data_IF_320112204303
#
_entry.id   IF_320112204303
#
_cell.length_a   1.000
_cell.length_b   1.000
_cell.length_c   1.000
_cell.angle_alpha   90.00
_cell.angle_beta   90.00
_cell.angle_gamma   90.00
#
_symmetry.space_group_name_H-M   'P 1'
#
loop_
_entity.id
_entity.type
_entity.pdbx_description
1 polymer ?
#
# COMPACT_ATOMS: atom_id res chain seq x y z
N UNK A 1 8.13 -10.69 16.97
CA UNK A 1 6.76 -9.89 17.19
C UNK A 1 6.41 -9.94 15.53
N UNK A 2 6.85 -9.28 14.34
CA UNK A 2 6.23 -9.35 13.03
C UNK A 2 6.04 -11.21 12.53
N UNK A 3 7.00 -12.45 12.93
CA UNK A 3 6.59 -13.32 12.40
C UNK A 3 5.62 -14.25 13.34
N UNK A 4 5.19 -13.83 14.55
CA UNK A 4 4.19 -14.40 15.36
C UNK A 4 3.41 -13.60 14.75
N UNK A 5 3.31 -12.38 14.53
CA UNK A 5 1.75 -11.79 13.96
C UNK A 5 1.38 -12.90 12.96
N UNK A 6 2.51 -13.58 11.97
CA UNK A 6 2.34 -13.78 10.56
C UNK A 6 1.39 -15.33 11.29
N UNK A 7 1.92 -15.74 11.79
CA UNK A 7 1.66 -17.46 12.39
C UNK A 7 0.02 -16.90 13.20
N UNK A 8 0.33 -16.51 13.92
CA UNK A 8 -1.47 -16.15 14.51
C UNK A 8 -2.23 -15.91 13.25
N UNK A 9 -2.15 -14.99 12.20
CA UNK A 9 -2.98 -14.64 11.21
C UNK A 9 -3.04 -16.37 10.27
N UNK A 10 -2.06 -17.00 10.35
CA UNK A 10 -2.38 -18.16 9.58
C UNK A 10 -3.50 -19.04 10.68
N UNK A 11 -2.96 -19.53 11.20
CA UNK A 11 -4.12 -19.94 12.53
C UNK A 11 -5.33 -18.98 12.74
N UNK A 12 -5.46 -18.02 12.64
CA UNK A 12 -7.01 -17.33 12.66
C UNK A 12 -7.46 -17.41 10.70
N UNK A 13 -6.59 -17.63 10.07
CA UNK A 13 -7.44 -17.96 8.43
C UNK A 13 -7.52 -19.59 8.32
N UNK A 14 -7.05 -20.33 8.86
CA UNK A 14 -7.36 -21.79 8.91
C UNK A 14 -8.39 -21.42 9.14
N UNK A 15 -8.75 -21.32 10.59
CA UNK A 15 -9.91 -21.55 11.70
C UNK A 15 -11.15 -20.90 10.90
N UNK A 16 -11.05 -20.12 10.17
CA UNK A 16 -12.20 -19.55 9.22
C UNK A 16 -12.45 -19.82 8.06
N UNK A 17 -10.92 -20.07 7.29
CA UNK A 17 -11.24 -19.90 5.83
C UNK A 17 -11.09 -21.77 5.09
N UNK A 18 -10.47 -22.31 6.10
CA UNK A 18 -9.76 -23.79 6.05
C UNK A 18 -8.40 -23.65 5.68
N UNK A 19 -7.72 -25.11 5.62
CA UNK A 19 -7.02 -25.64 5.40
C UNK A 19 -5.86 -24.40 4.18
N UNK A 20 -6.87 -25.06 3.24
CA UNK A 20 -6.11 -24.07 1.52
C UNK A 20 -5.97 -23.43 1.43
N UNK A 21 -6.98 -22.17 2.23
CA UNK A 21 -6.86 -20.43 2.49
C UNK A 21 -5.22 -20.15 3.27
N UNK A 22 -4.66 -21.37 3.85
CA UNK A 22 -3.20 -20.59 4.27
C UNK A 22 -1.83 -20.84 3.22
N UNK A 23 -2.20 -21.26 2.05
CA UNK A 23 -1.17 -21.15 1.10
C UNK A 23 -0.85 -19.95 0.89
N UNK A 24 0.33 -19.34 0.30
CA UNK A 24 1.09 -18.84 0.24
C UNK A 24 1.16 -17.97 -1.33
N UNK A 25 0.84 -16.77 -1.90
CA UNK A 25 1.18 -15.97 -2.83
C UNK A 25 2.49 -15.83 -3.12
N UNK A 26 2.65 -14.90 -4.35
CA UNK A 26 4.69 -14.51 -4.58
C UNK A 26 4.86 -13.90 -3.47
N UNK A 27 4.99 -13.10 -2.78
CA UNK A 27 5.12 -12.34 -1.69
C UNK A 27 5.67 -13.03 0.20
N UNK A 28 4.78 -14.36 -0.19
CA UNK A 28 4.86 -15.31 1.08
C UNK A 28 3.40 -15.07 2.01
N UNK A 29 2.34 -14.09 1.54
CA UNK A 29 1.03 -13.70 1.92
C UNK A 29 0.26 -14.78 1.94
N UNK A 30 -1.07 -14.48 2.61
CA UNK A 30 -1.80 -15.22 2.41
C UNK A 30 -2.91 -14.80 1.75
N UNK A 31 -3.85 -15.55 0.77
CA UNK A 31 -5.12 -15.16 -0.18
C UNK A 31 -6.19 -15.52 0.14
N UNK A 32 -6.65 -15.55 1.34
CA UNK A 32 -8.18 -16.27 2.14
C UNK A 32 -9.25 -15.43 1.20
N UNK A 33 -10.34 -15.66 0.84
CA UNK A 33 -11.82 -15.83 0.08
C UNK A 33 -12.35 -15.02 0.73
N UNK A 34 -11.87 -13.63 1.16
CA UNK A 34 -12.19 -12.38 1.78
C UNK A 34 -13.53 -11.64 0.73
N UNK A 35 -14.79 -10.98 1.22
CA UNK A 35 -15.56 -10.54 0.54
C UNK A 35 -15.82 -8.64 0.27
N UNK A 36 -14.83 -8.26 1.26
CA UNK A 36 -14.73 -7.30 1.38
C UNK A 36 -13.34 -7.06 2.15
N UNK A 37 -12.48 -5.77 1.89
CA UNK A 37 -11.32 -5.45 2.29
C UNK A 37 -11.24 -4.78 3.88
N UNK A 38 -12.46 -4.77 4.30
CA UNK A 38 -12.58 -4.80 5.87
C UNK A 38 -12.46 -5.93 6.44
N UNK A 39 -12.58 -6.97 5.78
CA UNK A 39 -12.57 -8.50 6.55
C UNK A 39 -10.96 -8.66 6.80
N UNK A 40 -10.20 -8.02 5.57
CA UNK A 40 -8.69 -8.18 5.62
C UNK A 40 -7.71 -7.26 6.79
N UNK A 41 -8.52 -6.27 7.21
CA UNK A 41 -8.41 -5.74 8.38
C UNK A 41 -8.48 -6.13 9.68
N UNK A 42 -9.98 -6.65 9.85
CA UNK A 42 -10.31 -7.42 10.86
C UNK A 42 -9.55 -8.64 11.54
N UNK A 43 -9.18 -9.71 10.49
CA UNK A 43 -8.18 -10.49 10.49
C UNK A 43 -6.67 -10.06 10.93
N UNK A 44 -6.40 -8.52 10.21
CA UNK A 44 -5.18 -8.36 10.55
C UNK A 44 -4.77 -8.29 12.20
N UNK A 45 -6.11 -7.26 12.91
CA UNK A 45 -6.58 -6.20 13.91
C UNK A 45 -6.34 -7.77 14.87
N UNK A 46 -7.24 -8.95 14.56
CA UNK A 46 -7.71 -10.03 15.52
C UNK A 46 -6.63 -10.97 15.62
N UNK A 47 -5.41 -11.22 14.42
CA UNK A 47 -3.69 -11.29 14.84
C UNK A 47 -2.60 -10.90 15.52
N UNK A 48 -2.84 -9.60 15.37
CA UNK A 48 -1.91 -8.58 16.18
C UNK A 48 -2.59 -8.33 17.86
N UNK A 49 -3.66 -8.58 17.88
CA UNK A 49 -4.25 -8.87 19.61
C UNK A 49 -3.93 -10.62 20.43
N UNK A 50 -4.22 -11.07 19.07
CA UNK A 50 -3.56 -12.43 19.66
C UNK A 50 -2.17 -13.02 20.03
N UNK A 51 -1.12 -12.70 19.04
CA UNK A 51 -0.21 -12.40 19.38
C UNK A 51 0.16 -10.98 20.39
N UNK A 52 -0.41 -10.66 21.32
CA UNK A 52 -0.27 -9.74 21.89
C UNK A 52 0.32 -8.51 22.03
N UNK A 53 0.41 -8.01 20.70
CA UNK A 53 0.98 -7.06 20.35
C UNK A 53 0.25 -5.67 20.01
N UNK A 54 -1.19 -5.37 19.68
CA UNK A 54 -1.86 -4.50 20.37
C UNK A 54 -1.35 -2.89 20.54
N UNK A 55 -0.77 -2.38 19.49
CA UNK A 55 -0.36 -0.84 20.02
C UNK A 55 1.00 -0.63 19.59
N UNK A 56 1.51 -2.04 19.39
CA UNK A 56 2.65 -2.40 18.86
C UNK A 56 3.48 -2.39 17.11
N UNK A 57 2.27 -2.91 16.80
CA UNK A 57 2.38 -3.25 15.90
C UNK A 57 0.91 -2.49 15.36
N UNK A 58 1.35 -2.11 13.86
CA UNK A 58 0.40 -0.88 12.96
C UNK A 58 0.48 -1.59 11.50
N UNK A 59 -0.49 -1.41 11.32
CA UNK A 59 -0.90 -1.61 9.93
C UNK A 59 -0.28 -0.63 8.65
N UNK A 60 -0.32 -1.30 7.40
CA UNK A 60 0.23 -0.35 5.88
C UNK A 60 -0.70 -1.40 5.01
N UNK A 61 -1.28 -0.39 3.80
CA UNK A 61 -2.03 -1.51 3.11
C UNK A 61 -1.03 -0.53 1.47
N UNK A 62 -0.68 -1.51 1.00
CA UNK A 62 -1.27 -1.16 -1.17
C UNK A 62 -2.25 -1.00 -1.62
N UNK A 63 -2.70 -0.34 -1.75
CA UNK A 63 -4.28 -0.22 -2.34
C UNK A 63 -4.37 -0.71 -3.85
N UNK A 64 -2.94 -0.40 -4.85
CA UNK A 64 -2.77 -0.80 -6.44
C UNK A 64 -3.48 -0.42 -6.90
N UNK A 65 -4.49 0.69 -6.57
CA UNK A 65 -6.09 1.13 -7.39
C UNK A 65 -5.86 1.90 -8.78
N UNK A 66 -5.13 1.28 -9.20
CA UNK A 66 -4.65 1.43 -11.14
C UNK A 66 -5.56 0.40 -11.66
N UNK A 67 -5.17 -0.70 -10.87
CA UNK A 67 -5.75 -2.23 -11.50
C UNK A 67 -7.33 -2.38 -11.28
N UNK A 68 -8.39 -1.11 -10.79
CA UNK A 68 -9.72 -1.18 -10.35
C UNK A 68 -10.02 0.46 -10.86
N UNK A 69 -9.31 1.21 -11.31
CA UNK A 69 -10.14 2.08 -11.69
C UNK A 69 -10.35 2.34 -13.23
N UNK A 70 -11.55 2.96 -14.04
CA UNK A 70 -12.12 2.75 -15.01
C UNK A 70 -12.36 3.52 -16.00
N UNK A 71 -12.58 3.04 -17.43
CA UNK A 71 -12.79 4.53 -17.95
C UNK A 71 -13.38 5.64 -17.69
N UNK A 72 -14.67 5.55 -17.07
CA UNK A 72 -15.61 6.57 -16.75
C UNK A 72 -15.53 7.19 -15.51
N UNK A 73 -13.75 7.06 -15.31
CA UNK A 73 -13.13 7.83 -14.08
C UNK A 73 -13.97 7.73 -12.64
N UNK A 74 -13.95 5.94 -12.68
CA UNK A 74 -14.74 5.30 -11.00
C UNK A 74 -13.56 4.40 -10.91
N UNK A 75 -13.52 4.04 -9.49
CA UNK A 75 -13.24 3.12 -8.68
C UNK A 75 -13.86 1.64 -8.94
N UNK A 76 -13.73 0.58 -9.36
CA UNK A 76 -14.68 -0.71 -9.21
C UNK A 76 -13.99 -1.65 -8.01
N UNK A 77 -14.68 -1.88 -6.57
CA UNK A 77 -14.19 -2.66 -5.98
C UNK A 77 -14.22 -3.87 -5.92
N UNK A 78 -15.26 -4.30 -7.01
CA UNK A 78 -15.59 -5.69 -7.06
C UNK A 78 -15.02 -6.17 -8.85
N UNK A 79 -13.84 -5.48 -9.11
CA UNK A 79 -13.43 -5.89 -10.40
C UNK A 79 -12.98 -6.83 -10.83
N UNK A 80 -12.96 -7.79 -9.66
CA UNK A 80 -12.21 -9.53 -10.17
C UNK A 80 -13.58 -10.48 -10.73
N UNK A 81 -15.14 -9.91 -9.90
CA UNK A 81 -16.21 -10.87 -9.98
C UNK A 81 -16.66 -10.79 -11.39
N UNK A 82 -16.62 -12.50 -11.81
CA UNK A 82 -17.13 -12.23 -13.18
C UNK A 82 -18.66 -12.24 -13.66
N UNK A 83 -19.06 -11.63 -13.05
CA UNK A 83 -20.80 -11.24 -13.22
C UNK A 83 -21.27 -9.50 -12.66
N UNK A 84 -19.96 -9.13 -12.58
CA UNK A 84 -20.16 -7.67 -11.84
C UNK A 84 -20.78 -7.05 -12.92
N UNK A 85 -22.15 -6.38 -11.98
CA UNK A 85 -23.26 -5.38 -12.32
C UNK A 85 -22.47 -4.02 -12.24
N UNK A 86 -21.36 -4.03 -11.99
CA UNK A 86 -20.74 -2.34 -11.45
C UNK A 86 -21.45 -1.23 -10.46
N UNK A 87 -22.65 -2.29 -9.73
CA UNK A 87 -22.76 -1.67 -8.12
C UNK A 87 -21.87 -1.25 -7.27
N UNK A 88 -20.07 -1.64 -7.31
CA UNK A 88 -19.42 -1.37 -6.19
C UNK A 88 -18.64 -0.12 -7.02
N UNK A 89 -19.08 0.28 -8.31
CA UNK A 89 -17.93 1.55 -8.60
C UNK A 89 -18.41 2.73 -8.10
N UNK A 90 -17.22 3.51 -7.13
CA UNK A 90 -17.34 4.58 -6.78
C UNK A 90 -16.35 5.66 -7.04
N UNK A 91 -16.84 6.86 -7.00
CA UNK A 91 -15.58 7.80 -7.06
C UNK A 91 -14.77 8.31 -5.82
N UNK A 92 -13.54 8.90 -6.77
CA UNK A 92 -12.46 9.18 -6.28
C UNK A 92 -12.38 9.95 -5.05
N UNK A 93 -13.24 10.67 -4.26
CA UNK A 93 -13.81 11.17 -3.71
C UNK A 93 -14.52 10.53 -2.73
N UNK A 94 -15.47 9.22 -3.22
CA UNK A 94 -16.20 8.25 -2.32
C UNK A 94 -14.76 7.37 -1.57
N UNK A 95 -14.01 6.79 -2.64
CA UNK A 95 -12.91 6.13 -2.21
C UNK A 95 -11.69 6.48 -1.33
N UNK A 96 -11.32 8.21 -1.22
CA UNK A 96 -10.90 8.82 -0.26
C UNK A 96 -11.30 8.89 1.09
N UNK A 97 -13.06 9.05 1.16
CA UNK A 97 -14.16 8.95 2.39
C UNK A 97 -13.83 7.12 2.71
N UNK A 98 -13.86 6.24 2.42
CA UNK A 98 -13.51 5.19 2.54
C UNK A 98 -12.36 5.09 3.17
N UNK A 99 -11.27 4.99 2.56
CA UNK A 99 -9.77 4.97 3.21
C UNK A 99 -9.93 5.63 4.75
N UNK A 100 -10.49 6.98 5.10
CA UNK A 100 -10.65 8.12 6.05
C UNK A 100 -11.19 6.75 7.21
N UNK A 101 -12.36 6.31 6.88
CA UNK A 101 -13.28 5.75 7.62
C UNK A 101 -12.30 4.47 7.91
N UNK A 102 -11.39 3.50 6.95
CA UNK A 102 -10.82 2.30 7.54
C UNK A 102 -9.25 3.15 8.71
N UNK A 103 -8.82 4.33 8.45
CA UNK A 103 -8.04 4.91 9.22
C UNK A 103 -8.72 5.34 10.85
N UNK A 104 -9.46 5.86 10.58
CA UNK A 104 -10.14 6.13 11.93
C UNK A 104 -10.82 4.61 12.91
N UNK A 105 -10.86 3.65 12.04
CA UNK A 105 -10.94 2.52 12.93
C UNK A 105 -10.44 1.13 13.22
N UNK A 106 -9.16 1.27 12.25
CA UNK A 106 -7.99 0.71 12.60
C UNK A 106 -6.70 1.47 12.66
N UNK A 107 -5.23 0.77 13.21
CA UNK A 107 -4.43 1.57 12.84
C UNK A 107 -3.76 1.50 11.61
N UNK A 108 -3.96 1.97 11.01
CA UNK A 108 -3.55 2.38 10.04
C UNK A 108 -2.59 3.49 9.70
N UNK A 109 -1.61 3.42 9.27
CA UNK A 109 -0.56 4.31 9.11
C UNK A 109 0.29 4.74 8.47
N UNK A 110 0.41 3.47 6.75
CA UNK A 110 0.53 3.73 5.45
C UNK A 110 -0.36 3.33 4.76
N UNK A 111 -0.28 4.29 3.48
CA UNK A 111 -1.34 3.80 2.41
C UNK A 111 -0.70 4.02 1.38
N UNK A 112 -0.31 3.11 0.66
CA UNK A 112 -0.08 2.88 -0.66
C UNK A 112 -0.69 2.92 -2.19
N UNK A 113 -0.69 3.80 -2.80
CA UNK A 113 -1.08 3.95 -4.49
C UNK A 113 -2.63 3.67 -4.18
N UNK A 114 -3.35 4.65 -3.64
CA UNK A 114 -4.51 4.89 -2.98
C UNK A 114 -5.70 5.30 -4.10
N UNK A 115 -4.91 5.97 -5.21
CA UNK A 115 -5.54 6.38 -6.81
C UNK A 115 -4.73 5.65 -7.80
N UNK A 116 -5.94 5.82 -8.69
CA UNK A 116 -4.73 5.99 -9.89
C UNK A 116 -3.75 6.04 -10.66
N UNK A 117 -2.87 6.07 -11.10
CA UNK A 117 -1.43 6.69 -11.23
C UNK A 117 -1.38 7.85 -11.74
N UNK A 118 -2.37 8.27 -12.53
CA UNK A 118 -2.87 9.76 -13.22
C UNK A 118 -3.81 10.53 -12.46
N UNK A 119 -3.97 10.05 -11.40
CA UNK A 119 -5.64 10.96 -10.74
C UNK A 119 -4.86 11.60 -9.64
N UNK A 120 -3.82 12.59 -9.67
CA UNK A 120 -3.05 13.47 -9.12
C UNK A 120 -4.06 14.24 -8.73
N UNK A 121 -5.47 14.60 -8.71
CA UNK A 121 -6.40 15.23 -7.84
C UNK A 121 -6.80 14.76 -6.40
N UNK A 122 -6.73 13.21 -6.84
CA UNK A 122 -7.38 12.78 -5.36
C UNK A 122 -5.99 11.92 -4.28
N UNK A 123 -5.07 11.94 -5.33
CA UNK A 123 -3.71 12.12 -4.35
C UNK A 123 -3.52 13.50 -3.25
N UNK A 124 -3.81 14.85 -4.06
CA UNK A 124 -3.56 15.52 -3.18
C UNK A 124 -4.64 15.77 -2.16
N UNK A 125 -5.84 15.86 -2.68
CA UNK A 125 -7.22 15.53 -1.75
C UNK A 125 -6.90 14.87 -0.76
N UNK A 126 -6.39 13.68 -0.13
CA UNK A 126 -6.42 12.95 0.62
C UNK A 126 -5.25 13.05 0.92
N UNK A 127 -4.32 13.17 0.72
CA UNK A 127 -2.73 13.92 1.30
C UNK A 127 -3.17 15.33 2.20
N UNK A 128 -3.97 15.96 1.84
CA UNK A 128 -4.34 17.46 2.38
C UNK A 128 -5.33 16.69 3.17
N UNK A 129 -6.45 16.29 3.46
CA UNK A 129 -7.13 15.98 4.70
C UNK A 129 -6.33 14.98 5.72
N UNK A 130 -5.16 13.57 5.33
CA UNK A 130 -4.91 13.37 6.29
C UNK A 130 -3.54 12.60 6.64
N UNK A 131 -2.40 13.64 5.61
CA UNK A 131 -1.28 13.06 5.15
C UNK A 131 -0.58 13.86 6.50
N UNK A 132 -0.75 14.40 7.59
CA UNK A 132 -0.39 15.01 8.39
C UNK A 132 -0.12 13.17 9.84
N UNK A 133 -1.28 12.28 9.54
CA UNK A 133 -1.27 11.36 10.22
C UNK A 133 -1.20 10.26 9.68
N UNK A 134 -0.97 10.21 8.37
CA UNK A 134 -1.25 8.62 7.65
C UNK A 134 0.13 8.81 6.49
N UNK A 135 0.96 8.18 6.22
CA UNK A 135 1.89 8.31 5.34
C UNK A 135 1.07 8.08 3.99
N UNK A 136 1.31 8.74 2.82
CA UNK A 136 0.58 8.54 1.37
C UNK A 136 1.75 8.04 0.61
N UNK A 137 2.12 6.99 0.37
CA UNK A 137 3.42 6.13 -0.85
C UNK A 137 2.49 6.54 -2.34
N UNK A 138 3.56 6.79 -3.12
CA UNK A 138 3.63 6.75 -4.49
C UNK A 138 4.40 5.62 -4.74
N UNK A 139 4.37 4.68 -5.49
CA UNK A 139 4.82 3.83 -6.53
C UNK A 139 4.33 3.47 -7.52
N UNK A 140 3.44 3.37 -8.10
CA UNK A 140 2.96 3.51 -9.93
C UNK A 140 2.51 5.21 -10.13
N UNK A 141 2.29 5.88 -9.13
CA UNK A 141 2.45 7.52 -8.77
C UNK A 141 4.01 7.90 -9.30
N UNK A 142 4.54 7.52 -8.88
CA UNK A 142 5.97 7.91 -8.96
C UNK A 142 7.14 7.20 -9.60
N UNK A 143 6.50 6.19 -10.13
CA UNK A 143 7.64 4.84 -10.58
C UNK A 143 9.54 5.19 -10.22
N UNK A 144 9.48 5.51 -9.14
CA UNK A 144 10.80 5.75 -8.66
C UNK A 144 11.71 6.99 -9.49
N UNK A 145 10.60 7.42 -10.53
CA UNK A 145 11.29 8.77 -11.74
C UNK A 145 11.16 10.16 -11.27
N UNK A 146 12.36 11.01 -11.32
CA UNK A 146 12.59 11.84 -10.73
C UNK A 146 11.78 12.92 -11.12
N UNK A 147 10.87 12.95 -12.07
CA UNK A 147 10.14 13.84 -13.18
C UNK A 147 9.18 13.95 -12.17
N UNK A 148 8.22 12.73 -11.81
CA UNK A 148 7.08 12.36 -11.28
C UNK A 148 7.15 12.88 -9.94
N UNK A 149 8.51 12.57 -9.44
CA UNK A 149 9.00 12.95 -7.96
C UNK A 149 8.65 14.32 -7.49
N UNK A 150 9.01 15.01 -8.42
CA UNK A 150 9.25 16.73 -8.71
C UNK A 150 7.49 16.96 -8.48
N UNK A 151 7.23 16.41 -9.96
CA UNK A 151 5.64 16.94 -10.02
C UNK A 151 4.84 16.90 -8.66
N UNK A 152 4.75 15.64 -7.69
CA UNK A 152 4.03 15.02 -6.82
C UNK A 152 4.78 16.07 -5.72
N UNK A 153 5.49 16.65 -5.60
CA UNK A 153 6.54 18.07 -4.22
C UNK A 153 5.37 18.54 -4.95
N UNK A 154 5.16 19.26 -6.07
CA UNK A 154 5.02 20.71 -6.36
C UNK A 154 3.15 20.38 -6.10
N UNK A 155 3.36 19.39 -6.52
CA UNK A 155 1.20 19.16 -6.24
C UNK A 155 0.84 18.67 -4.93
N UNK A 156 1.76 18.54 -4.01
CA UNK A 156 1.39 17.62 -3.05
C UNK A 156 0.89 16.52 -2.51
N UNK A 157 1.08 15.43 -3.88
CA UNK A 157 0.08 14.60 -4.19
C UNK A 157 0.71 13.24 -3.08
N UNK A 158 1.73 13.37 -2.92
CA UNK A 158 2.03 12.37 -1.43
C UNK A 158 2.97 12.43 -0.24
N UNK A 159 2.93 12.23 0.48
CA UNK A 159 4.29 12.51 1.20
C UNK A 159 5.30 11.05 1.62
N UNK A 160 5.58 9.87 1.12
CA UNK A 160 6.27 8.79 0.60
C UNK A 160 6.84 8.63 -0.44
N UNK A 161 8.20 8.42 -0.92
CA UNK A 161 8.35 7.45 -1.72
C UNK A 161 8.55 6.29 -1.70
N UNK A 162 7.90 4.87 -2.62
CA UNK A 162 8.21 3.92 -3.01
C UNK A 162 9.38 3.64 -3.68
N UNK A 163 10.80 2.95 -3.45
CA UNK A 163 11.80 2.90 -4.26
C UNK A 163 12.20 1.58 -4.09
N UNK A 164 11.93 1.11 -5.56
CA UNK A 164 12.06 0.78 -6.32
C UNK A 164 13.18 0.40 -7.32
N UNK A 165 14.42 0.28 -7.17
CA UNK A 165 15.70 0.38 -8.11
C UNK A 165 15.64 0.22 -9.55
N UNK A 166 14.95 -1.06 -9.62
CA UNK A 166 15.04 -1.70 -11.12
C UNK A 166 13.90 -1.05 -12.11
N UNK A 167 13.09 -0.13 -11.20
CA UNK A 167 11.99 0.08 -11.84
C UNK A 167 12.69 2.28 -13.12
N UNK A 168 13.71 2.74 -11.97
CA UNK A 168 14.34 3.80 -12.90
C UNK A 168 15.17 3.02 -13.65
N UNK A 169 16.40 1.96 -13.21
CA UNK A 169 17.51 0.96 -13.70
C UNK A 169 18.70 1.96 -13.56
N UNK A 170 18.94 2.68 -12.71
CA UNK A 170 20.24 2.96 -12.56
C UNK A 170 20.38 3.39 -11.14
N UNK A 171 21.24 3.27 -9.85
CA UNK A 171 21.61 3.47 -8.57
C UNK A 171 21.50 4.74 -8.20
N UNK A 172 22.16 5.79 -9.61
CA UNK A 172 22.31 7.04 -9.52
C UNK A 172 20.87 7.62 -9.31
N UNK A 173 20.17 7.04 -10.15
CA UNK A 173 18.85 8.14 -10.12
C UNK A 173 17.93 7.63 -9.43
N UNK A 174 18.04 6.13 -9.01
CA UNK A 174 17.64 5.81 -7.53
C UNK A 174 18.06 6.73 -6.21
N UNK A 175 19.15 6.89 -6.39
CA UNK A 175 19.65 8.68 -5.05
C UNK A 175 19.52 9.58 -5.04
N UNK A 176 19.01 10.01 -6.66
CA UNK A 176 18.45 10.97 -6.76
C UNK A 176 17.15 11.16 -6.39
N UNK A 177 15.96 10.27 -6.86
CA UNK A 177 14.88 10.31 -5.90
C UNK A 177 14.67 10.26 -4.84
N UNK A 178 15.60 9.43 -3.96
CA UNK A 178 15.55 9.69 -2.42
C UNK A 178 16.28 10.96 -2.05
N UNK A 179 16.78 11.71 -2.80
CA UNK A 179 17.09 12.92 -1.97
C UNK A 179 16.52 13.86 -2.27
N UNK A 180 15.68 14.15 -3.31
CA UNK A 180 14.74 15.04 -3.47
C UNK A 180 13.32 14.67 -2.83
N UNK A 181 12.84 13.31 -2.25
CA UNK A 181 11.98 13.00 -1.47
C UNK A 181 12.32 13.91 -0.04
N UNK A 182 13.73 13.52 0.23
CA UNK A 182 14.20 13.62 2.06
C UNK A 182 14.25 15.26 1.86
N UNK A 183 14.86 15.62 0.40
CA UNK A 183 14.75 17.16 0.52
C UNK A 183 13.38 18.16 0.95
N UNK A 184 12.39 16.88 0.17
CA UNK A 184 10.60 17.68 0.28
C UNK A 184 10.18 17.19 1.86
N UNK A 185 10.95 16.68 2.63
CA UNK A 185 10.23 16.12 4.00
C UNK A 185 9.45 14.86 3.73
N UNK A 186 9.75 14.03 2.49
CA UNK A 186 9.34 12.94 2.86
C UNK A 186 9.71 11.56 3.41
N UNK A 187 8.87 10.35 3.52
CA UNK A 187 9.14 9.36 4.12
C UNK A 187 9.97 8.45 2.40
N UNK A 188 10.78 7.72 2.88
CA UNK A 188 11.69 6.61 1.50
C UNK A 188 11.38 5.43 2.23
N UNK A 189 10.59 4.54 1.48
CA UNK A 189 10.37 3.21 1.07
C UNK A 189 11.18 2.45 0.42
N UNK A 190 11.97 2.01 0.74
CA UNK A 190 12.50 0.73 -0.18
C UNK A 190 12.08 -0.18 -0.26
N UNK A 191 11.67 -1.04 -1.38
CA UNK A 191 10.73 -1.85 -1.83
C UNK A 191 11.58 -2.79 -2.85
N UNK A 192 10.90 -3.83 -2.43
CA UNK A 192 11.34 -5.37 -3.07
C UNK A 192 10.54 -5.42 -4.79
N UNK A 193 10.65 -6.35 -5.56
CA UNK A 193 9.90 -6.80 -6.62
C UNK A 193 8.76 -8.13 -5.98
N UNK A 194 7.71 -8.52 -6.80
CA UNK A 194 7.20 -9.40 -6.53
C UNK A 194 8.05 -10.72 -7.04
N UNK A 195 8.51 -10.35 -8.54
CA UNK A 195 9.82 -11.62 -8.66
C UNK A 195 11.09 -11.15 -8.18
N UNK A 196 11.57 -11.05 -6.90
CA UNK A 196 12.56 -11.45 -6.27
C UNK A 196 13.17 -12.72 -6.62
N UNK A 197 15.00 -11.79 -6.43
CA UNK A 197 16.02 -13.09 -6.06
C UNK A 197 16.94 -13.78 -4.92
N UNK A 198 17.55 -13.95 -4.94
CA UNK A 198 18.59 -14.11 -3.68
C UNK A 198 19.57 -12.70 -3.01
N UNK A 199 19.41 -12.45 -4.21
CA UNK A 199 20.35 -11.05 -3.63
C UNK A 199 19.72 -9.93 -2.71
N UNK A 200 20.40 -9.26 -1.85
CA UNK A 200 19.90 -8.68 -0.69
C UNK A 200 20.45 -7.05 -0.62
N UNK A 201 20.95 -6.76 -2.12
CA UNK A 201 20.93 -5.54 -2.28
C UNK A 201 20.36 -4.65 -1.51
N UNK A 202 18.62 -4.72 -1.48
CA UNK A 202 17.68 -3.73 -0.85
C UNK A 202 18.17 -3.49 0.54
N UNK A 203 18.87 -4.46 1.13
CA UNK A 203 18.81 -4.46 2.51
C UNK A 203 19.49 -3.23 2.73
N UNK A 204 20.94 -3.26 2.47
CA UNK A 204 22.01 -2.44 2.58
C UNK A 204 21.87 -1.00 2.14
N UNK A 205 20.58 -1.00 1.37
CA UNK A 205 20.32 0.19 0.35
C UNK A 205 19.27 0.70 1.61
N UNK A 206 18.35 0.11 1.95
CA UNK A 206 17.50 0.36 3.21
C UNK A 206 18.22 1.42 4.25
N UNK A 207 19.54 0.93 4.59
CA UNK A 207 20.20 1.47 5.76
C UNK A 207 20.38 3.05 5.08
N UNK A 208 21.35 3.32 3.99
CA UNK A 208 22.05 4.41 3.79
C UNK A 208 21.03 5.58 3.57
N UNK A 209 19.56 4.84 3.32
CA UNK A 209 18.30 5.46 2.97
C UNK A 209 17.54 6.24 4.67
N UNK A 210 17.91 5.05 5.27
CA UNK A 210 17.38 5.57 6.73
C UNK A 210 18.11 6.85 7.30
#
# INVERSE_FOLDING_TARGET
MGSEVYHHLKSVIKKKYGQDATNVGDEGGFAPNIQENKEGLELLKTAIEKAGYTGKVVIGMDVAASEFYKEDKTYDLNFKEENNNGSQKISGDALKDLYKSFVAEYPIVSIEDPFDQDDWEHYAKLTAEIGDKVQIVGDDLLVTNPKRVQKAINEKSCNALLLKVNQIGSVTESIEAVKMSKQAGWGVMASHRSGETEDTFIADLSVDFA
#
